data_IF_631081280689
#
_entry.id   IF_631081280689
#
_cell.length_a   1.000
_cell.length_b   1.000
_cell.length_c   1.000
_cell.angle_alpha   90.00
_cell.angle_beta   90.00
_cell.angle_gamma   90.00
#
_symmetry.space_group_name_H-M   'P 1'
#
loop_
_entity.id
_entity.type
_entity.pdbx_description
1 polymer ?
#
# COMPACT_ATOMS: atom_id res chain seq x y z
N UNK A 1 12.33 7.48 7.61
CA UNK A 1 10.95 7.13 8.22
C UNK A 1 10.12 8.03 8.81
N UNK A 2 8.89 8.18 8.65
CA UNK A 2 7.79 8.81 8.90
C UNK A 2 7.44 7.99 10.52
N UNK A 3 6.96 8.48 11.89
CA UNK A 3 6.56 7.90 12.60
C UNK A 3 5.57 8.37 13.33
N UNK A 4 4.38 7.98 13.85
CA UNK A 4 3.02 9.03 14.43
C UNK A 4 2.10 7.87 15.75
N UNK A 5 2.49 8.38 16.72
CA UNK A 5 1.68 7.52 17.73
C UNK A 5 -0.18 7.23 17.72
N UNK A 6 -0.29 6.40 16.63
CA UNK A 6 -2.17 6.23 15.90
C UNK A 6 -2.56 4.85 16.35
N UNK A 7 -1.81 4.04 17.06
CA UNK A 7 -2.41 2.59 17.16
C UNK A 7 -2.25 2.20 18.74
N UNK A 8 -3.38 2.63 19.46
CA UNK A 8 -3.52 2.47 20.99
C UNK A 8 -2.03 2.77 21.56
N UNK A 9 -1.80 3.28 21.52
CA UNK A 9 -0.51 3.17 22.50
C UNK A 9 1.27 2.54 21.34
N UNK A 10 0.94 2.17 20.37
CA UNK A 10 2.13 1.65 19.70
C UNK A 10 2.24 2.59 18.48
N UNK A 11 3.02 2.74 18.26
CA UNK A 11 3.87 3.72 17.03
C UNK A 11 3.60 3.34 15.69
N UNK A 12 3.60 3.68 14.72
CA UNK A 12 3.31 3.34 13.16
C UNK A 12 4.50 3.73 12.78
N UNK A 13 5.33 2.79 12.09
CA UNK A 13 6.73 3.01 11.26
C UNK A 13 6.17 3.18 9.24
N UNK A 14 6.36 4.17 9.25
CA UNK A 14 5.71 4.33 7.74
C UNK A 14 7.53 4.68 7.28
N UNK A 15 7.55 3.83 6.18
CA UNK A 15 8.32 3.88 5.12
C UNK A 15 7.76 4.63 3.77
N UNK A 16 8.81 4.90 2.65
CA UNK A 16 8.45 5.46 1.39
C UNK A 16 7.56 4.52 0.66
N UNK A 17 8.62 3.09 0.48
CA UNK A 17 8.10 1.64 0.08
C UNK A 17 6.53 1.43 0.10
N UNK A 18 6.28 2.12 1.70
CA UNK A 18 4.80 1.75 1.92
C UNK A 18 3.58 2.07 1.75
N UNK A 19 3.98 3.76 1.54
CA UNK A 19 3.35 4.53 1.02
C UNK A 19 2.98 4.42 -0.57
N UNK A 20 3.80 4.26 -1.52
CA UNK A 20 4.43 3.34 -2.91
C UNK A 20 3.08 2.47 -3.20
N UNK A 21 3.31 1.09 -2.08
CA UNK A 21 2.78 0.11 -2.30
C UNK A 21 0.98 0.41 -2.13
N UNK A 22 0.74 1.45 -0.91
CA UNK A 22 -0.65 1.83 -1.07
C UNK A 22 -1.28 2.13 -2.15
N UNK A 23 0.01 3.06 -3.00
CA UNK A 23 -1.32 3.61 -4.23
C UNK A 23 -1.04 2.75 -5.24
N UNK A 24 -0.35 1.69 -5.14
CA UNK A 24 0.17 0.80 -6.44
C UNK A 24 -2.10 -0.39 -6.21
N UNK A 25 -1.89 -0.70 -4.91
CA UNK A 25 -2.62 -1.66 -4.38
C UNK A 25 -4.43 -0.23 -5.30
N UNK A 26 -4.37 1.19 -4.94
CA UNK A 26 -5.24 1.98 -5.13
C UNK A 26 -5.57 1.46 -6.93
N UNK A 27 -4.08 1.88 -7.46
CA UNK A 27 -3.92 2.43 -9.12
C UNK A 27 -4.93 1.01 -9.45
N UNK A 28 -4.07 -0.50 -8.83
CA UNK A 28 -4.77 -1.72 -9.19
C UNK A 28 -6.10 -2.38 -8.64
N UNK A 29 -7.00 -1.43 -7.65
CA UNK A 29 -8.53 -1.46 -7.47
C UNK A 29 -8.31 -2.54 -6.54
N UNK A 30 -7.12 -2.47 -5.43
CA UNK A 30 -7.09 -3.45 -4.44
C UNK A 30 -7.32 -2.99 -3.36
N UNK A 31 -8.03 -3.39 -2.24
CA UNK A 31 -7.90 -3.17 -0.85
C UNK A 31 -6.45 -3.31 0.07
N UNK A 32 -6.14 -2.34 0.17
CA UNK A 32 -4.86 -2.03 1.21
C UNK A 32 -5.26 -3.24 2.88
N UNK A 33 -6.34 -2.67 3.49
CA UNK A 33 -6.44 -3.92 4.34
C UNK A 33 -6.37 -5.64 4.15
N UNK A 34 -6.45 -6.25 2.96
CA UNK A 34 -6.37 -7.31 2.20
C UNK A 34 -4.60 -7.55 2.47
N UNK A 35 -3.83 -6.66 2.66
CA UNK A 35 -2.22 -6.65 2.87
C UNK A 35 -2.05 -6.05 3.98
N UNK A 36 -2.85 -6.40 5.09
CA UNK A 36 -2.70 -6.10 5.96
C UNK A 36 -2.23 -4.22 6.95
N UNK A 37 -2.53 -3.26 5.82
CA UNK A 37 -2.47 -2.23 5.72
C UNK A 37 -3.54 -1.70 7.05
N UNK A 38 -4.01 -1.87 8.19
CA UNK A 38 -4.71 -1.24 9.08
C UNK A 38 -5.37 -0.32 9.41
N UNK A 39 -4.17 0.30 9.25
CA UNK A 39 -4.13 2.08 9.81
C UNK A 39 -4.20 3.39 8.57
N UNK A 40 -4.33 2.97 7.81
CA UNK A 40 -4.36 4.04 6.14
C UNK A 40 -5.73 4.38 6.43
N UNK A 41 -5.82 6.06 6.30
CA UNK A 41 -6.34 6.84 6.92
C UNK A 41 -7.24 7.28 5.21
N UNK A 42 -7.89 7.61 4.21
CA UNK A 42 -8.70 7.84 3.44
C UNK A 42 -8.64 9.15 3.17
N UNK A 43 -8.13 10.02 2.03
CA UNK A 43 -8.35 11.64 1.85
C UNK A 43 -8.26 11.65 0.81
N UNK A 44 -9.32 12.33 0.29
CA UNK A 44 -9.61 12.59 -1.10
C UNK A 44 -8.73 13.59 -2.14
N UNK A 45 -7.44 14.41 -1.06
CA UNK A 45 -7.01 15.05 -2.00
C UNK A 45 -5.49 13.96 -2.64
N UNK A 46 -5.46 13.29 -1.42
CA UNK A 46 -3.79 12.25 -1.52
C UNK A 46 -4.25 10.80 -1.63
N UNK A 47 -5.22 10.41 -1.96
CA UNK A 47 -5.57 9.06 -1.75
C UNK A 47 -5.76 8.71 -0.24
N UNK A 48 -4.50 8.82 0.64
CA UNK A 48 -4.28 8.46 1.80
C UNK A 48 -3.93 9.45 2.47
N UNK A 49 -3.62 9.49 3.83
CA UNK A 49 -2.74 10.15 4.83
C UNK A 49 -1.34 9.35 4.77
N UNK A 50 -0.06 9.91 4.00
CA UNK A 50 1.13 9.59 4.23
C UNK A 50 1.37 8.77 5.10
N UNK A 51 1.47 9.79 6.17
CA UNK A 51 1.67 9.15 7.51
C UNK A 51 1.04 7.78 8.18
N UNK A 52 -0.03 7.31 7.92
CA UNK A 52 -1.14 6.05 8.22
C UNK A 52 -0.56 5.18 7.15
N UNK A 53 0.17 4.96 6.19
CA UNK A 53 0.24 3.80 5.19
C UNK A 53 1.81 3.04 5.71
N UNK A 54 1.84 2.66 7.05
CA UNK A 54 2.59 2.18 7.69
C UNK A 54 2.24 0.71 8.38
N UNK A 55 3.33 0.50 9.09
CA UNK A 55 3.29 -0.87 10.22
C UNK A 55 3.99 -0.93 11.33
N UNK A 56 3.41 -1.80 12.40
CA UNK A 56 3.96 -1.25 14.02
C UNK A 56 5.48 -2.47 13.46
N UNK A 57 4.94 -3.60 13.13
CA UNK A 57 5.92 -4.70 13.26
C UNK A 57 6.65 -5.17 11.84
N UNK A 58 8.00 -5.03 11.57
CA UNK A 58 8.75 -4.92 10.37
C UNK A 58 8.16 -6.42 9.52
N UNK A 59 7.62 -7.46 10.32
CA UNK A 59 7.13 -8.85 9.79
C UNK A 59 5.99 -8.56 9.00
N UNK A 60 5.17 -7.41 9.43
CA UNK A 60 3.65 -7.77 8.88
C UNK A 60 4.00 -6.87 7.62
N UNK A 61 5.05 -5.59 7.16
CA UNK A 61 5.57 -4.61 6.35
C UNK A 61 5.97 -6.18 5.55
N UNK A 62 7.29 -6.98 5.56
CA UNK A 62 7.33 -7.80 4.53
C UNK A 62 6.68 -9.03 4.15
N UNK A 63 5.81 -9.35 5.00
CA UNK A 63 4.29 -9.87 4.34
C UNK A 63 3.33 -9.48 3.24
N UNK A 64 3.23 -7.67 3.77
CA UNK A 64 2.51 -7.39 2.54
C UNK A 64 3.13 -7.18 1.01
N UNK A 65 4.52 -6.74 1.42
CA UNK A 65 5.52 -6.52 0.75
C UNK A 65 5.30 -7.86 -0.37
N UNK A 66 5.81 -9.50 0.47
CA UNK A 66 6.19 -10.36 -0.55
C UNK A 66 5.07 -11.11 -1.29
N UNK A 67 3.42 -10.38 -0.96
CA UNK A 67 1.94 -10.93 -1.24
C UNK A 67 1.93 -9.99 -2.57
N UNK A 68 2.14 -9.02 -2.66
CA UNK A 68 2.16 -7.54 -3.80
C UNK A 68 3.05 -8.40 -4.74
N UNK A 69 4.38 -9.04 -4.52
CA UNK A 69 5.53 -9.46 -5.68
C UNK A 69 4.83 -10.28 -6.13
N UNK A 70 4.10 -11.36 -5.36
CA UNK A 70 3.58 -12.40 -5.79
C UNK A 70 2.18 -12.32 -7.05
N UNK A 71 1.70 -11.35 -6.53
CA UNK A 71 0.71 -11.13 -7.14
C UNK A 71 0.94 -10.29 -8.39
N UNK A 72 2.06 -9.45 -8.66
CA UNK A 72 2.30 -8.35 -9.45
C UNK A 72 2.97 -9.27 -10.24
N UNK A 73 3.47 -10.53 -10.12
CA UNK A 73 4.33 -11.39 -11.29
C UNK A 73 3.57 -12.09 -12.33
N UNK A 74 2.53 -12.76 -11.56
CA UNK A 74 1.25 -13.27 -12.05
C UNK A 74 0.44 -12.74 -12.56
N UNK A 75 0.27 -11.22 -12.91
CA UNK A 75 -0.73 -10.37 -13.01
C UNK A 75 -0.10 -8.78 -14.26
N UNK A 76 1.52 -8.83 -13.94
CA UNK A 76 1.45 -7.19 -14.62
C UNK A 76 1.44 -7.60 -16.04
N UNK A 77 1.59 -8.44 -16.74
CA UNK A 77 1.06 -8.53 -18.55
C UNK A 77 -0.33 -7.82 -18.88
N UNK A 78 -1.20 -8.32 -17.73
CA UNK A 78 -2.44 -7.61 -18.11
C UNK A 78 -2.46 -6.55 -17.67
N UNK A 79 -2.15 -5.92 -16.33
CA UNK A 79 -2.50 -4.75 -15.70
C UNK A 79 -1.69 -3.95 -16.87
N UNK A 80 -0.06 -3.59 -17.42
CA UNK A 80 0.35 -3.32 -18.55
C UNK A 80 -0.23 -3.26 -19.93
N UNK A 81 -0.75 -3.92 -20.28
CA UNK A 81 -2.14 -4.10 -21.53
C UNK A 81 -2.84 -3.38 -21.26
N UNK A 82 -3.43 -3.02 -20.28
CA UNK A 82 -4.70 -2.53 -20.27
C UNK A 82 -4.38 -1.01 -19.89
N UNK A 83 -3.09 -0.59 -19.32
CA UNK A 83 -2.69 0.95 -19.56
C UNK A 83 -2.60 1.34 -20.62
N UNK A 84 -1.87 0.79 -21.59
CA UNK A 84 -1.59 1.13 -23.06
C UNK A 84 -2.69 1.16 -23.69
N UNK A 85 -4.03 0.90 -23.38
CA UNK A 85 -5.48 1.00 -24.35
C UNK A 85 -5.83 2.08 -23.99
N UNK A 86 -5.90 2.84 -22.84
CA UNK A 86 -6.85 3.98 -22.49
C UNK A 86 -6.29 5.21 -22.66
N UNK A 87 -5.02 5.23 -23.30
CA UNK A 87 -4.34 6.28 -23.59
C UNK A 87 -4.27 6.77 -25.42
N UNK A 88 -5.35 6.01 -25.87
CA UNK A 88 -5.70 6.47 -27.31
C UNK A 88 -7.32 6.65 -27.76
#
# INVERSE_FOLDING_TARGET
>A
SWSTSQAKGKIIKTQVRDAILVLLLHQTKQDAADYGFRFVQPNPITVFRVYSAGFIEDAEREAAHSQWNKWWDENKEMVLKSSVVEEK
#
